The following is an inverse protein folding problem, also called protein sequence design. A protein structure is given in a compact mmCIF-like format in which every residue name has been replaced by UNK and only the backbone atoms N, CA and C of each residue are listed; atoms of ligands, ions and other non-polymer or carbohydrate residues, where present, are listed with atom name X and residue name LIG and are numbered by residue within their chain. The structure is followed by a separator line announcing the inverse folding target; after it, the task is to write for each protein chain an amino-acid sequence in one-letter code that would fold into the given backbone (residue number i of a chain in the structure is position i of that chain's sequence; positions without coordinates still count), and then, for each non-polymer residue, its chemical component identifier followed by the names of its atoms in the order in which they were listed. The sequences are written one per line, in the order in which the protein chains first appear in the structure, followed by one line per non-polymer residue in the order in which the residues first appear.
data_IF_421089306817
#
_entry.id   IF_421089306817
#
_cell.length_a   1.000
_cell.length_b   1.000
_cell.length_c   1.000
_cell.angle_alpha   90.00
_cell.angle_beta   90.00
_cell.angle_gamma   90.00
#
_symmetry.space_group_name_H-M   'P 1'
#
loop_
_entity.id
_entity.type
_entity.pdbx_description
1 polymer ?
#
# COMPACT_ATOMS: atom_id res chain seq x y z
N UNK A 1 1.28 3.04 -11.10
CA UNK A 1 0.32 1.75 -10.33
C UNK A 1 -0.92 1.27 -10.71
N UNK A 2 -1.85 1.14 -11.43
CA UNK A 2 -2.53 0.43 -12.17
C UNK A 2 -1.39 -0.70 -12.81
N UNK A 3 -0.93 -0.51 -13.97
CA UNK A 3 -0.52 -1.28 -14.76
C UNK A 3 0.49 -2.44 -13.99
N UNK A 4 1.13 -2.09 -13.01
CA UNK A 4 2.07 -2.76 -11.78
C UNK A 4 0.97 -3.55 -10.65
N UNK A 5 -0.24 -3.19 -10.70
CA UNK A 5 -0.93 -4.01 -9.91
C UNK A 5 -1.79 -5.01 -11.19
N UNK A 6 -2.06 -4.64 -12.16
CA UNK A 6 -2.60 -5.44 -12.84
C UNK A 6 -1.71 -7.16 -13.59
N UNK A 7 -0.18 -6.48 -13.16
CA UNK A 7 0.91 -7.38 -13.29
C UNK A 7 0.55 -8.37 -12.17
N UNK A 8 0.12 -8.38 -10.94
CA UNK A 8 0.34 -9.38 -10.25
C UNK A 8 -1.62 -9.88 -9.47
N UNK A 9 -2.47 -9.30 -10.21
CA UNK A 9 -3.26 -9.45 -10.12
C UNK A 9 -4.43 -9.14 -11.14
N UNK A 10 -4.78 -9.61 -12.11
CA UNK A 10 -5.42 -9.13 -13.40
C UNK A 10 -7.20 -8.61 -13.30
N UNK A 11 -7.45 -9.27 -11.80
CA UNK A 11 -8.77 -8.43 -11.45
C UNK A 11 -8.16 -7.63 -10.57
N UNK A 12 -7.64 -6.77 -10.48
CA UNK A 12 -7.40 -5.45 -9.29
C UNK A 12 -7.99 -4.20 -10.22
N UNK A 13 -8.69 -3.30 -9.28
CA UNK A 13 -9.08 -2.07 -9.59
C UNK A 13 -8.62 -0.95 -8.35
N UNK A 14 -7.98 -0.23 -9.03
CA UNK A 14 -7.36 1.10 -8.43
C UNK A 14 -8.19 1.79 -8.00
N UNK A 15 -8.11 2.25 -6.31
CA UNK A 15 -9.36 3.13 -5.51
C UNK A 15 -8.77 4.62 -5.10
N UNK A 16 -9.23 5.36 -5.47
CA UNK A 16 -8.60 6.60 -4.44
C UNK A 16 -9.04 6.09 -3.44
N UNK A 17 -7.76 5.90 -2.35
CA UNK A 17 -7.84 5.95 -0.82
C UNK A 17 -7.76 6.94 0.24
N UNK A 18 -8.11 7.02 1.28
CA UNK A 18 -7.35 8.50 2.29
C UNK A 18 -7.55 7.81 3.30
N UNK A 19 -6.03 7.98 3.50
CA UNK A 19 -5.60 7.07 4.91
C UNK A 19 -5.83 8.59 6.06
N UNK A 20 -6.43 8.75 6.93
CA UNK A 20 -6.66 8.95 8.64
C UNK A 20 -5.14 9.30 9.20
N UNK A 21 -4.38 8.02 9.09
CA UNK A 21 -3.13 8.71 9.70
C UNK A 21 -2.19 9.43 9.21
N UNK A 22 -1.24 9.76 10.21
CA UNK A 22 -0.01 11.26 9.90
C UNK A 22 1.57 10.23 8.98
N UNK A 23 1.40 10.62 7.88
CA UNK A 23 2.58 10.32 7.57
C UNK A 23 3.57 11.32 7.13
N UNK A 24 4.93 11.39 6.54
CA UNK A 24 5.79 12.51 5.93
C UNK A 24 5.49 12.58 4.92
N UNK A 25 4.49 12.38 3.85
CA UNK A 25 3.61 13.39 3.10
C UNK A 25 3.07 14.37 3.72
N UNK A 26 2.55 14.63 5.04
CA UNK A 26 1.86 15.85 5.29
C UNK A 26 3.20 16.72 5.14
N UNK A 27 4.54 16.46 5.58
CA UNK A 27 5.13 17.59 5.93
C UNK A 27 5.83 17.71 4.27
N UNK A 28 5.62 16.80 3.81
CA UNK A 28 6.20 17.10 2.09
C UNK A 28 5.33 17.76 1.31
N UNK A 29 3.69 17.54 1.32
CA UNK A 29 3.29 18.35 0.87
C UNK A 29 3.18 20.34 0.71
N UNK A 30 3.46 20.50 2.01
CA UNK A 30 4.30 21.95 2.39
C UNK A 30 5.85 22.82 1.93
N UNK A 31 6.37 21.31 1.01
CA UNK A 31 7.64 21.68 -0.02
C UNK A 31 6.60 21.57 -1.23
N UNK A 32 5.42 21.24 -1.53
CA UNK A 32 5.11 21.16 -3.18
C UNK A 32 5.26 20.11 -3.68
N UNK A 33 5.67 19.15 -2.60
CA UNK A 33 5.54 17.79 -3.78
C UNK A 33 4.40 17.22 -3.87
N UNK A 34 4.01 16.42 -4.70
CA UNK A 34 2.88 15.13 -4.61
C UNK A 34 2.99 14.00 -4.18
N UNK A 35 2.45 14.04 -3.20
CA UNK A 35 3.52 12.48 -2.72
C UNK A 35 1.92 11.58 -2.32
N UNK A 36 2.14 9.99 -2.25
CA UNK A 36 0.79 9.01 -2.83
C UNK A 36 1.61 8.19 -1.68
N UNK A 37 0.80 7.85 -0.80
CA UNK A 37 1.16 6.26 0.30
C UNK A 37 0.96 5.26 -0.52
N UNK A 38 1.98 3.91 0.28
CA UNK A 38 1.72 3.03 -0.30
C UNK A 38 1.85 2.09 0.47
N UNK A 39 1.17 0.91 1.09
CA UNK A 39 1.07 0.01 1.73
C UNK A 39 1.18 -1.62 1.29
N UNK A 40 2.06 -2.03 1.08
CA UNK A 40 2.86 -3.38 0.18
C UNK A 40 2.10 -4.62 0.90
N UNK A 41 0.10 -4.38 0.76
CA UNK A 41 -0.27 -5.40 1.50
C UNK A 41 -1.73 -5.92 0.49
N UNK A 42 -1.41 -6.91 0.37
CA UNK A 42 -2.85 -7.92 0.02
C UNK A 42 -3.26 -8.39 0.66
N UNK A 43 -4.70 -7.53 1.62
CA UNK A 43 -4.97 -7.81 2.84
C UNK A 43 -6.26 -8.98 2.49
N UNK A 44 -5.97 -10.05 3.59
CA UNK A 44 -6.93 -10.90 3.63
C UNK A 44 -8.07 -10.69 4.29
N UNK A 45 -9.37 -11.13 3.44
CA UNK A 45 -11.12 -10.91 4.31
C UNK A 45 -11.44 -10.56 5.30
N UNK A 46 -10.16 -11.54 6.50
CA UNK A 46 -10.57 -11.96 7.98
C UNK A 46 -9.78 -11.33 8.85
N UNK A 47 -9.03 -10.50 7.83
CA UNK A 47 -7.95 -9.45 9.08
C UNK A 47 -8.43 -7.78 8.84
N UNK A 48 -8.51 -7.74 10.37
CA UNK A 48 -8.66 -6.72 10.88
C UNK A 48 -7.51 -5.50 10.43
N UNK A 49 -7.01 -4.89 9.71
CA UNK A 49 -5.94 -4.35 9.32
C UNK A 49 -5.87 -3.20 9.91
N UNK A 50 -7.31 -2.39 10.16
CA UNK A 50 -6.91 -1.17 10.85
C UNK A 50 -6.73 -1.29 12.89
N UNK A 51 -7.01 -2.26 13.09
CA UNK A 51 -6.97 -2.58 14.34
C UNK A 51 -5.37 -3.01 14.85
N UNK A 52 -4.86 -3.51 13.21
CA UNK A 52 -3.10 -3.61 13.48
C UNK A 52 -2.81 -2.46 13.48
N UNK A 53 -3.05 -1.07 13.57
CA UNK A 53 -2.09 -0.03 13.30
C UNK A 53 -1.93 0.22 15.14
N UNK A 54 -0.54 0.38 15.50
CA UNK A 54 0.18 0.60 16.46
C UNK A 54 -1.18 -0.64 17.71
N UNK A 55 -1.32 -1.45 17.24
CA UNK A 55 -1.87 -2.57 17.96
C UNK A 55 -1.05 -3.64 18.79
N UNK A 56 -1.95 -4.19 19.80
CA UNK A 56 -0.75 -5.51 19.97
C UNK A 56 -1.13 -6.25 18.99
N UNK A 57 0.15 -6.79 19.15
CA UNK A 57 0.79 -8.01 17.95
C UNK A 57 0.27 -7.57 16.91
N UNK A 58 0.41 -6.65 16.31
CA UNK A 58 0.73 -6.06 14.91
C UNK A 58 1.52 -6.96 13.96
N UNK A 59 0.99 -7.05 12.94
CA UNK A 59 1.48 -8.16 12.66
C UNK A 59 0.72 -8.15 10.75
N UNK A 60 1.75 -8.67 10.06
CA UNK A 60 0.96 -9.16 8.84
C UNK A 60 1.00 -10.47 8.03
N UNK A 61 0.62 -10.41 7.07
CA UNK A 61 0.89 -12.22 6.34
C UNK A 61 2.44 -12.09 5.86
N UNK A 62 2.94 -12.68 5.56
CA UNK A 62 4.05 -12.91 4.71
C UNK A 62 3.57 -13.14 3.36
N UNK A 63 2.48 -13.19 2.35
CA UNK A 63 2.66 -13.12 1.55
C UNK A 63 1.86 -11.98 1.00
N UNK A 64 1.33 -11.59 2.10
CA UNK A 64 0.93 -10.55 1.44
C UNK A 64 1.98 -9.25 1.32
N UNK A 65 3.05 -9.08 2.12
CA UNK A 65 4.40 -8.49 1.76
C UNK A 65 4.76 -8.48 0.97
N UNK A 66 4.74 -10.22 0.09
CA UNK A 66 5.60 -10.73 -1.17
C UNK A 66 5.10 -10.22 -2.03
N UNK A 67 3.87 -10.05 -2.26
CA UNK A 67 2.93 -9.39 -3.43
C UNK A 67 2.74 -7.75 -3.63
N UNK A 68 2.88 -7.36 -2.40
CA UNK A 68 3.45 -5.79 -2.61
C UNK A 68 5.02 -5.30 -2.82
N UNK A 69 5.85 -6.61 -2.52
CA UNK A 69 7.29 -6.17 -3.06
C UNK A 69 7.22 -6.68 -4.53
N UNK A 70 6.48 -7.31 -5.40
CA UNK A 70 6.65 -7.55 -6.74
C UNK A 70 5.74 -5.96 -7.06
N UNK A 71 4.59 -5.53 -6.49
CA UNK A 71 4.27 -4.73 -7.21
C UNK A 71 4.95 -3.76 -7.50
N UNK A 72 5.57 -3.26 -5.85
CA UNK A 72 6.22 -2.11 -5.87
C UNK A 72 7.69 -2.23 -6.83
N UNK A 73 8.48 -3.29 -6.75
CA UNK A 73 9.11 -3.64 -7.92
C UNK A 73 9.23 -3.46 -9.50
N UNK A 74 8.23 -4.04 -10.03
CA UNK A 74 7.45 -3.50 -11.33
C UNK A 74 7.17 -2.28 -11.11
N UNK A 75 6.21 -1.37 -10.37
CA UNK A 75 6.46 -0.20 -10.70
C UNK A 75 7.11 0.80 -10.69
N UNK A 76 8.38 0.68 -10.11
CA UNK A 76 9.72 0.81 -10.18
C UNK A 76 10.67 0.80 -11.26
N UNK A 77 10.38 -0.19 -11.70
CA UNK A 77 11.34 -0.64 -13.47
C UNK A 77 10.36 -0.19 -14.36
N UNK A 78 8.96 -0.01 -14.32
CA UNK A 78 8.59 0.02 -15.31
C UNK A 78 7.51 1.26 -15.37
N UNK A 79 8.11 2.61 -14.25
CA UNK A 79 7.42 3.62 -14.23
C UNK A 79 7.79 4.85 -15.00
#
# INVERSE_FOLDING_TARGET
MSAALLSEDSGAIPLPYLLSAYTDAKAFSLLGMKCYGFSPLRLPADLDFSGLFHGVDERVPVDSLLFGEKVLDHFLRNS
#
